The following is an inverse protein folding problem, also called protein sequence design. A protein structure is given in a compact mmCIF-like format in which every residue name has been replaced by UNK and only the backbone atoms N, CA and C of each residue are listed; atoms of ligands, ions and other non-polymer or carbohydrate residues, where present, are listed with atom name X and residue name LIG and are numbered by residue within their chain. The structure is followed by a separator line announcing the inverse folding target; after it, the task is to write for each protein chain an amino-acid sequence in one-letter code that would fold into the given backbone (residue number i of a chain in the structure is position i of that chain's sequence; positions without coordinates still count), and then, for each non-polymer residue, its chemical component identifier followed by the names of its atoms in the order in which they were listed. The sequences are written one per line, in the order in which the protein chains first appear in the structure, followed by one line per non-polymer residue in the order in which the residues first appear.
data_IF_606463570320
#
_entry.id   IF_606463570320
#
_cell.length_a   1.000
_cell.length_b   1.000
_cell.length_c   1.000
_cell.angle_alpha   90.00
_cell.angle_beta   90.00
_cell.angle_gamma   90.00
#
_symmetry.space_group_name_H-M   'P 1'
#
loop_
_entity.id
_entity.type
_entity.pdbx_description
1 polymer ?
#
# COMPACT_ATOMS: atom_id res chain seq x y z
N UNK A 1 43.86 50.60 -7.39
CA UNK A 1 43.09 50.17 -6.65
C UNK A 1 42.11 49.77 -7.44
N UNK A 2 42.73 48.20 -9.04
CA UNK A 2 41.92 47.71 -9.32
C UNK A 2 42.44 46.00 -9.92
N UNK A 3 42.79 45.85 -9.02
CA UNK A 3 43.51 44.27 -9.11
C UNK A 3 42.71 43.51 -8.03
N UNK A 4 41.84 43.89 -6.94
CA UNK A 4 41.44 42.84 -6.17
C UNK A 4 40.27 42.63 -6.13
N UNK A 5 39.14 42.40 -7.64
CA UNK A 5 37.96 42.25 -7.25
C UNK A 5 37.54 41.26 -8.54
N UNK A 6 38.14 40.40 -8.90
CA UNK A 6 38.25 38.99 -9.99
C UNK A 6 38.89 37.66 -9.08
N UNK A 7 39.21 37.66 -8.07
CA UNK A 7 40.01 36.74 -8.00
C UNK A 7 38.86 36.01 -6.84
N UNK A 8 37.65 36.60 -5.99
CA UNK A 8 36.38 36.25 -5.89
C UNK A 8 35.63 35.52 -6.18
N UNK A 9 35.25 35.87 -7.35
CA UNK A 9 34.14 34.87 -7.90
C UNK A 9 34.68 33.41 -8.58
N UNK A 10 35.75 32.94 -8.41
CA UNK A 10 36.45 32.18 -8.95
C UNK A 10 36.26 30.99 -7.49
N UNK A 11 36.57 31.30 -7.02
CA UNK A 11 36.39 30.33 -5.02
C UNK A 11 34.39 29.62 -4.92
N UNK A 12 33.25 30.67 -5.47
CA UNK A 12 32.28 30.17 -5.48
C UNK A 12 31.70 29.11 -5.85
N UNK A 13 32.57 28.72 -6.99
CA UNK A 13 31.63 27.39 -7.76
C UNK A 13 32.23 26.18 -7.46
N UNK A 14 33.27 25.83 -6.68
CA UNK A 14 33.91 24.65 -6.12
C UNK A 14 33.10 23.68 -4.82
N UNK A 15 31.73 24.76 -4.25
CA UNK A 15 30.99 23.46 -3.02
C UNK A 15 29.95 23.18 -4.76
N UNK A 16 29.99 22.34 -5.33
CA UNK A 16 29.54 21.39 -6.15
C UNK A 16 29.28 20.38 -5.28
N UNK A 17 28.22 21.10 -4.11
CA UNK A 17 27.76 19.55 -3.23
C UNK A 17 27.42 18.05 -3.79
N UNK A 18 27.99 17.36 -4.01
CA UNK A 18 27.36 16.00 -4.31
C UNK A 18 26.31 15.63 -3.73
N UNK A 19 25.34 16.15 -4.92
CA UNK A 19 24.25 15.69 -3.84
C UNK A 19 24.21 14.49 -3.62
N UNK A 20 24.89 13.53 -2.89
CA UNK A 20 24.38 12.07 -2.55
C UNK A 20 22.55 12.13 -2.39
N UNK A 21 22.28 11.20 -3.33
CA UNK A 21 20.76 11.25 -3.63
C UNK A 21 20.74 10.16 -2.18
N UNK A 22 20.31 10.55 -1.68
CA UNK A 22 20.20 9.87 -0.25
C UNK A 22 19.30 8.38 -0.64
N UNK A 23 19.84 7.30 -1.28
CA UNK A 23 19.61 6.43 -1.36
C UNK A 23 18.51 5.60 -0.32
N UNK A 24 17.28 5.85 -0.53
CA UNK A 24 16.07 5.10 0.53
C UNK A 24 16.02 3.85 0.63
N UNK A 25 16.45 3.17 -0.72
CA UNK A 25 15.81 2.39 -1.41
C UNK A 25 17.27 1.26 -1.00
N UNK A 26 16.93 0.10 -0.43
CA UNK A 26 18.26 -1.01 -0.43
C UNK A 26 17.21 -2.06 -1.01
N UNK A 27 18.11 -2.52 -2.27
CA UNK A 27 17.53 -3.96 -3.12
C UNK A 27 17.97 -5.09 -2.56
N UNK A 28 16.61 -5.58 -1.98
CA UNK A 28 16.73 -7.12 -1.69
C UNK A 28 17.03 -8.17 -1.90
N UNK A 29 16.88 -8.06 -3.11
CA UNK A 29 16.74 -8.88 -4.29
C UNK A 29 16.38 -9.04 -5.29
N UNK A 30 15.95 -9.98 -6.52
CA UNK A 30 15.87 -9.21 -8.23
C UNK A 30 14.45 -9.09 -7.62
N UNK A 31 14.31 -8.45 -8.40
CA UNK A 31 12.08 -7.96 -8.35
C UNK A 31 11.88 -6.98 -6.97
N UNK A 32 12.54 -6.97 -5.47
CA UNK A 32 11.84 -6.77 -4.40
C UNK A 32 13.23 -5.63 -3.92
N UNK A 33 12.76 -4.54 -3.32
CA UNK A 33 12.85 -3.39 -2.86
C UNK A 33 12.81 -2.76 -1.75
N UNK A 34 13.70 -2.50 -0.22
CA UNK A 34 13.09 -2.04 0.88
C UNK A 34 13.71 -0.72 1.31
N UNK A 35 12.61 0.06 1.78
CA UNK A 35 12.83 0.93 2.57
C UNK A 35 12.64 0.86 3.95
N UNK A 36 13.81 1.16 5.24
CA UNK A 36 13.58 2.13 6.52
C UNK A 36 13.31 2.97 6.90
N UNK A 37 12.48 3.35 7.81
CA UNK A 37 12.77 4.85 8.27
C UNK A 37 13.48 5.42 9.18
N UNK A 38 14.67 5.18 9.14
CA UNK A 38 15.93 5.32 10.03
C UNK A 38 15.88 6.99 9.88
N UNK A 39 16.41 7.51 8.53
CA UNK A 39 16.50 8.65 8.31
C UNK A 39 15.52 9.37 7.63
N UNK A 40 16.11 10.73 7.69
CA UNK A 40 15.36 11.78 6.32
C UNK A 40 13.29 11.63 6.73
N UNK A 41 12.61 11.64 7.63
CA UNK A 41 11.62 11.72 7.61
C UNK A 41 10.53 13.02 7.71
N UNK A 42 9.90 13.28 7.52
CA UNK A 42 8.69 12.91 7.35
C UNK A 42 9.31 12.23 5.35
N UNK A 43 8.61 11.30 5.00
CA UNK A 43 8.46 10.64 3.82
C UNK A 43 7.43 10.64 3.00
N UNK A 44 7.20 10.95 1.95
CA UNK A 44 5.80 10.78 1.56
C UNK A 44 5.94 9.96 0.28
N UNK A 45 5.08 9.27 -0.10
CA UNK A 45 5.31 8.56 -1.62
C UNK A 45 4.50 8.10 -2.20
N UNK A 46 4.07 7.49 -3.46
CA UNK A 46 3.14 6.66 -3.90
C UNK A 46 2.70 5.94 -4.89
N UNK A 47 2.59 4.62 -4.59
CA UNK A 47 2.35 3.10 -5.34
C UNK A 47 1.43 3.30 -6.25
N UNK A 48 1.75 3.41 -7.82
CA UNK A 48 0.53 2.52 -8.88
C UNK A 48 0.55 1.00 -8.84
N UNK A 49 -0.77 0.74 -8.76
CA UNK A 49 -0.51 -0.87 -9.21
C UNK A 49 -2.04 -0.76 -9.76
N UNK A 50 -2.42 -2.12 -10.70
CA UNK A 50 -3.19 -2.34 -11.48
C UNK A 50 -3.29 -3.50 -11.76
N UNK A 51 -4.84 -4.09 -12.12
CA UNK A 51 -5.53 -5.41 -12.36
C UNK A 51 -5.97 -4.81 -13.75
N UNK A 52 -6.71 -6.03 -14.31
CA UNK A 52 -7.81 -5.89 -15.21
C UNK A 52 -9.14 -4.94 -14.82
N UNK A 53 -9.39 -4.88 -13.89
CA UNK A 53 -10.86 -4.55 -13.71
C UNK A 53 -10.57 -3.51 -12.33
N UNK A 54 -9.38 -3.02 -12.12
CA UNK A 54 -9.09 -2.12 -10.31
C UNK A 54 -7.82 -1.15 -11.07
N UNK A 55 -7.79 -0.08 -11.06
CA UNK A 55 -6.33 0.42 -10.10
C UNK A 55 -5.80 0.93 -9.10
N UNK A 56 -5.17 0.80 -8.33
CA UNK A 56 -4.81 1.32 -7.02
C UNK A 56 -3.57 2.62 -7.08
N UNK A 57 -3.95 3.66 -6.93
CA UNK A 57 -2.78 4.47 -6.35
C UNK A 57 -2.93 4.56 -4.67
N UNK A 58 -1.66 4.28 -4.24
CA UNK A 58 -1.31 3.84 -3.24
C UNK A 58 -0.56 5.35 -2.20
N UNK A 59 -1.04 6.10 -1.69
CA UNK A 59 -0.11 7.30 -1.36
C UNK A 59 -0.13 6.94 -0.08
N UNK A 60 1.28 7.08 0.32
CA UNK A 60 1.57 7.10 1.95
C UNK A 60 2.37 8.17 2.87
N UNK A 61 2.32 8.05 3.87
CA UNK A 61 3.11 8.95 4.40
C UNK A 61 3.88 8.12 5.59
N UNK A 62 5.06 8.21 6.49
CA UNK A 62 5.43 8.24 6.86
C UNK A 62 5.61 9.19 7.93
N UNK A 63 5.41 9.37 9.25
CA UNK A 63 5.65 10.96 9.63
C UNK A 63 7.06 10.72 10.30
N UNK A 64 7.54 12.02 10.55
CA UNK A 64 8.33 11.97 11.45
C UNK A 64 8.79 11.04 13.18
N UNK A 65 7.33 10.40 13.66
CA UNK A 65 7.18 10.05 14.79
C UNK A 65 6.74 8.53 14.12
N UNK A 66 6.94 8.18 12.83
CA UNK A 66 7.17 7.09 12.26
C UNK A 66 5.41 6.76 11.93
N UNK A 67 4.70 7.38 11.99
CA UNK A 67 3.23 6.75 12.10
C UNK A 67 2.96 6.80 10.67
N UNK A 68 2.24 5.37 10.13
CA UNK A 68 1.73 5.62 8.86
C UNK A 68 0.42 6.68 8.43
N UNK A 69 0.52 6.98 7.62
CA UNK A 69 -0.75 7.39 7.03
C UNK A 69 -0.92 6.77 5.71
N UNK A 70 -1.94 6.31 5.55
CA UNK A 70 -2.11 5.61 3.91
C UNK A 70 -3.82 5.80 3.30
N UNK A 71 -3.70 6.48 2.39
CA UNK A 71 -4.80 6.72 1.45
C UNK A 71 -4.74 5.61 0.05
N UNK A 72 -5.78 5.16 -0.35
CA UNK A 72 -6.36 4.54 -1.43
C UNK A 72 -6.66 5.45 -3.05
N UNK A 73 -6.95 5.58 -3.48
CA UNK A 73 -7.18 6.11 -4.58
C UNK A 73 -7.81 4.97 -5.53
N UNK A 74 -8.84 4.42 -5.46
CA UNK A 74 -9.30 3.09 -6.28
C UNK A 74 -10.25 3.83 -8.18
N UNK A 75 -9.57 3.25 -8.72
CA UNK A 75 -9.96 3.51 -10.27
C UNK A 75 -10.84 1.95 -11.05
N UNK A 76 -11.89 2.18 -11.45
CA UNK A 76 -13.05 1.04 -11.95
C UNK A 76 -13.02 1.42 -13.37
N UNK A 77 -12.50 0.94 -14.29
CA UNK A 77 -12.44 1.11 -15.63
C UNK A 77 -13.12 0.87 -16.55
N UNK A 78 -14.54 -0.42 -15.48
CA UNK A 78 -15.30 -1.09 -15.97
C UNK A 78 -17.19 -0.06 -15.72
N UNK A 79 -16.41 0.83 -14.79
CA UNK A 79 -17.74 1.56 -14.44
C UNK A 79 -17.53 3.17 -14.99
N UNK A 80 -17.91 3.12 -15.83
CA UNK A 80 -17.97 4.18 -16.84
C UNK A 80 -18.95 5.60 -16.55
N UNK A 81 -18.48 6.55 -15.90
CA UNK A 81 -19.10 8.28 -16.01
C UNK A 81 -19.46 8.59 -17.05
N UNK A 82 -20.44 9.51 -16.75
CA UNK A 82 -20.95 10.93 -17.72
C UNK A 82 -20.27 11.80 -17.77
N UNK A 83 -19.81 12.63 -18.86
CA UNK A 83 -19.60 12.31 -19.97
C UNK A 83 -18.55 11.08 -20.21
N UNK A 84 -19.01 10.43 -21.43
CA UNK A 84 -18.24 8.81 -21.42
C UNK A 84 -17.15 9.06 -22.36
N UNK A 85 -15.76 9.66 -21.76
CA UNK A 85 -14.59 9.90 -22.15
C UNK A 85 -13.70 9.17 -21.62
N UNK A 86 -12.57 9.01 -22.49
CA UNK A 86 -11.09 8.09 -22.47
C UNK A 86 -10.81 8.26 -20.71
N UNK A 87 -11.45 9.53 -20.14
CA UNK A 87 -11.21 9.46 -18.49
C UNK A 87 -11.95 9.14 -17.47
N UNK A 88 -13.29 8.83 -18.05
CA UNK A 88 -14.49 8.59 -17.59
C UNK A 88 -14.91 7.33 -16.85
N UNK A 89 -13.89 6.93 -15.58
CA UNK A 89 -13.95 5.58 -14.97
C UNK A 89 -14.63 6.05 -13.40
N UNK A 90 -15.11 5.89 -13.39
CA UNK A 90 -15.51 5.36 -11.40
C UNK A 90 -14.29 5.48 -10.84
N UNK A 91 -13.82 6.60 -9.89
CA UNK A 91 -12.81 6.64 -9.12
C UNK A 91 -13.23 7.08 -7.87
N UNK A 92 -12.65 6.72 -6.76
CA UNK A 92 -12.84 7.20 -5.03
C UNK A 92 -11.72 7.10 -4.30
N UNK A 93 -11.51 8.12 -3.63
CA UNK A 93 -10.56 8.02 -2.70
C UNK A 93 -11.05 7.46 -1.21
N UNK A 94 -10.03 6.72 -0.50
CA UNK A 94 -10.44 5.98 0.99
C UNK A 94 -9.45 6.05 1.47
N UNK A 95 -9.62 6.93 2.96
CA UNK A 95 -8.47 7.22 3.55
C UNK A 95 -8.86 6.25 4.88
N UNK A 96 -9.85 5.19 4.81
CA UNK A 96 -10.21 4.36 6.02
C UNK A 96 -8.88 3.69 6.49
N UNK A 97 -8.49 4.09 7.69
CA UNK A 97 -7.58 3.61 8.82
C UNK A 97 -8.17 2.21 9.93
N UNK A 98 -8.52 1.05 8.96
CA UNK A 98 -9.03 0.25 10.19
C UNK A 98 -7.81 -0.33 11.49
N UNK A 99 -6.70 -0.33 11.45
CA UNK A 99 -5.89 0.14 12.35
C UNK A 99 -6.19 0.95 14.03
N UNK A 100 -6.52 2.02 13.40
CA UNK A 100 -7.29 2.76 14.72
C UNK A 100 -8.56 2.13 15.40
N UNK A 101 -8.98 1.28 14.54
CA UNK A 101 -10.30 0.49 14.77
C UNK A 101 -9.90 -0.70 15.99
N UNK A 102 -8.73 -0.85 16.06
CA UNK A 102 -8.14 -2.16 16.91
C UNK A 102 -7.89 -1.96 18.34
N UNK A 103 -8.03 -3.22 19.14
CA UNK A 103 -7.80 -2.71 20.51
C UNK A 103 -6.81 -4.26 20.51
N UNK A 104 -5.91 -3.46 21.53
CA UNK A 104 -4.42 -4.73 22.16
C UNK A 104 -4.79 -4.31 23.53
N UNK A 105 -5.18 -5.60 24.21
CA UNK A 105 -5.31 -5.37 25.93
C UNK A 105 -6.87 -4.42 26.30
N UNK A 106 -7.81 -4.36 25.78
CA UNK A 106 -9.01 -3.01 25.37
C UNK A 106 -8.60 -2.10 25.28
N UNK A 107 -7.32 -1.76 24.66
CA UNK A 107 -7.16 -0.11 24.60
C UNK A 107 -7.17 0.05 23.45
N UNK A 108 -7.35 0.90 22.89
CA UNK A 108 -7.36 1.43 21.19
C UNK A 108 -5.74 1.33 20.69
N UNK A 109 -5.86 0.94 19.72
CA UNK A 109 -4.56 0.93 19.08
C UNK A 109 -3.94 2.74 18.35
N UNK A 110 -3.22 3.57 19.16
CA UNK A 110 -2.99 4.95 18.86
C UNK A 110 -1.65 5.14 18.40
N UNK A 111 -0.65 4.22 18.59
CA UNK A 111 0.96 4.75 18.26
C UNK A 111 1.71 3.86 16.91
N UNK A 112 0.65 3.39 16.00
CA UNK A 112 1.88 2.64 15.39
C UNK A 112 2.77 3.24 14.35
N UNK A 113 4.14 2.12 14.96
CA UNK A 113 5.25 2.84 14.20
C UNK A 113 6.03 2.20 13.22
N UNK A 114 5.98 2.50 11.80
CA UNK A 114 6.55 1.85 10.21
C UNK A 114 7.89 1.52 10.44
N UNK A 115 8.47 -0.01 10.43
CA UNK A 115 9.19 -0.62 10.44
C UNK A 115 10.28 -0.21 9.17
N UNK A 116 9.02 -0.99 8.15
CA UNK A 116 9.94 -0.65 6.63
C UNK A 116 8.77 -0.96 5.59
N UNK A 117 8.97 -0.29 4.66
CA UNK A 117 8.05 -0.49 3.44
C UNK A 117 8.75 -1.41 2.56
N UNK A 118 8.10 -2.69 1.98
CA UNK A 118 8.89 -3.24 0.72
C UNK A 118 8.12 -3.69 -0.29
N UNK A 119 8.27 -3.31 -1.76
CA UNK A 119 7.84 -3.36 -3.21
C UNK A 119 8.40 -4.22 -3.60
N UNK A 120 7.44 -5.54 -3.81
CA UNK A 120 7.78 -6.73 -4.71
C UNK A 120 6.92 -6.96 -5.65
N UNK A 121 6.36 -5.57 -6.44
CA UNK A 121 4.69 -6.07 -7.19
C UNK A 121 3.43 -5.89 -6.49
N UNK A 122 3.35 -6.22 -5.39
CA UNK A 122 2.69 -5.87 -3.99
C UNK A 122 3.66 -4.56 -3.18
N UNK A 123 2.51 -4.09 -2.35
CA UNK A 123 2.81 -3.35 -0.80
C UNK A 123 2.78 -4.04 0.09
N UNK A 124 3.80 -4.16 1.00
CA UNK A 124 4.32 -4.40 2.18
C UNK A 124 4.61 -3.34 3.60
N UNK A 125 3.86 -3.11 4.31
CA UNK A 125 4.03 -2.31 5.26
C UNK A 125 4.13 -3.18 6.80
N UNK A 126 5.61 -3.07 7.37
CA UNK A 126 5.76 -3.84 8.38
C UNK A 126 5.69 -2.74 9.71
N UNK A 127 5.13 -2.59 11.02
CA UNK A 127 5.11 -1.75 11.61
C UNK A 127 5.06 -2.77 13.36
N UNK A 128 5.05 -1.90 14.48
CA UNK A 128 5.05 -1.91 15.61
C UNK A 128 3.32 -1.28 15.81
N UNK A 129 2.91 -2.08 16.22
CA UNK A 129 1.32 -1.83 17.18
C UNK A 129 1.99 -1.85 18.70
N UNK A 130 2.45 -2.10 19.54
CA UNK A 130 3.46 -1.56 20.64
C UNK A 130 4.46 -2.19 20.81
N UNK A 131 5.40 -2.16 22.25
CA UNK A 131 6.66 -2.40 22.03
C UNK A 131 6.76 -4.11 21.48
N UNK A 132 5.36 -5.24 21.34
CA UNK A 132 6.23 -6.48 21.49
C UNK A 132 5.18 -7.27 20.69
N UNK A 133 4.29 -6.30 19.36
CA UNK A 133 3.41 -6.28 18.71
C UNK A 133 3.50 -5.77 17.34
N UNK A 134 3.68 -6.85 16.24
CA UNK A 134 3.98 -6.47 14.89
C UNK A 134 2.63 -6.51 13.79
N UNK A 135 2.47 -5.90 13.73
CA UNK A 135 1.62 -6.01 11.88
C UNK A 135 2.16 -5.84 10.86
N UNK A 136 2.24 -7.16 10.06
CA UNK A 136 2.59 -7.31 8.79
C UNK A 136 1.34 -7.01 7.66
N UNK A 137 1.05 -5.89 6.47
CA UNK A 137 0.58 -5.48 5.52
C UNK A 137 0.77 -5.73 4.92
N UNK A 138 -0.37 -6.33 4.18
CA UNK A 138 0.26 -7.01 2.32
C UNK A 138 -0.85 -6.14 1.71
N UNK A 139 -0.62 -5.57 0.59
CA UNK A 139 -1.61 -4.91 -0.44
C UNK A 139 -1.33 -4.94 -1.95
N UNK A 140 -2.53 -5.53 -2.45
CA UNK A 140 -2.60 -5.22 -3.85
C UNK A 140 -3.93 -5.30 -4.55
N UNK A 141 -4.16 -4.71 -5.78
CA UNK A 141 -5.09 -4.94 -6.35
C UNK A 141 -5.58 -6.74 -6.78
N UNK A 142 -6.54 -7.18 -7.14
CA UNK A 142 -6.45 -8.19 -7.81
C UNK A 142 -6.27 -8.22 -9.14
N UNK A 143 -5.52 -9.37 -10.09
CA UNK A 143 -5.18 -9.45 -11.47
C UNK A 143 -6.88 -9.11 -12.06
N UNK A 144 -7.78 -9.57 -11.80
CA UNK A 144 -8.49 -9.62 -12.73
C UNK A 144 -10.16 -9.71 -11.99
N UNK A 145 -10.10 -8.86 -10.89
CA UNK A 145 -11.13 -8.31 -10.06
C UNK A 145 -11.59 -7.22 -9.76
N UNK A 146 -12.47 -6.52 -9.88
CA UNK A 146 -12.69 -4.93 -9.61
C UNK A 146 -12.68 -4.99 -7.63
N UNK A 147 -11.31 -5.87 -7.41
CA UNK A 147 -11.58 -5.65 -5.61
C UNK A 147 -9.59 -4.98 -5.73
N UNK A 148 -9.66 -4.60 -4.41
CA UNK A 148 -8.04 -4.00 -3.59
C UNK A 148 -8.66 -5.15 -2.73
N UNK A 149 -7.27 -5.48 -2.54
CA UNK A 149 -7.43 -7.01 -1.38
C UNK A 149 -6.04 -6.46 -0.42
N UNK A 150 -6.11 -6.88 0.88
CA UNK A 150 -5.20 -6.20 2.04
C UNK A 150 -5.52 -7.06 3.00
N UNK A 151 -4.17 -7.69 3.27
CA UNK A 151 -4.20 -8.67 4.42
C UNK A 151 -3.57 -7.96 5.83
N UNK A 152 -3.68 -8.37 6.34
CA UNK A 152 -3.08 -7.67 7.93
C UNK A 152 -2.87 -9.06 8.87
N UNK A 153 -1.56 -9.22 9.32
CA UNK A 153 -1.19 -9.98 10.21
C UNK A 153 -0.19 -9.66 11.43
N UNK A 154 -1.08 -9.87 12.85
CA UNK A 154 -0.99 -9.11 13.36
C UNK A 154 0.09 -10.17 14.55
N UNK A 155 1.10 -10.46 15.27
CA UNK A 155 1.77 -11.11 15.88
C UNK A 155 2.71 -10.45 16.49
N UNK A 156 1.97 -11.58 17.98
CA UNK A 156 2.75 -11.57 19.37
C UNK A 156 4.08 -11.93 19.52
N UNK A 157 5.19 -11.21 19.45
CA UNK A 157 6.68 -11.19 19.59
C UNK A 157 7.10 -11.66 20.99
N UNK A 158 6.56 -10.45 22.04
CA UNK A 158 6.81 -10.67 23.26
C UNK A 158 6.53 -12.27 24.23
N UNK A 159 6.77 -12.11 25.65
CA UNK A 159 6.88 -13.44 26.35
C UNK A 159 5.12 -13.70 26.60
N UNK A 160 4.75 -12.41 26.82
CA UNK A 160 2.96 -12.41 27.68
C UNK A 160 2.12 -12.40 26.57
N UNK A 161 1.10 -12.91 26.91
CA UNK A 161 0.19 -13.31 25.84
C UNK A 161 -0.60 -11.85 25.96
N UNK A 162 -0.95 -11.33 25.06
CA UNK A 162 -1.77 -10.24 24.65
C UNK A 162 -3.60 -10.39 23.81
N UNK A 163 -4.30 -9.51 24.09
CA UNK A 163 -5.80 -9.93 23.43
C UNK A 163 -5.66 -9.01 22.36
N UNK A 164 -6.02 -9.24 21.34
CA UNK A 164 -6.27 -8.37 19.74
C UNK A 164 -7.94 -8.30 19.86
N UNK A 165 -8.65 -7.22 19.55
CA UNK A 165 -9.61 -7.24 19.29
C UNK A 165 -9.44 -6.59 17.54
N UNK A 166 -10.40 -7.36 16.67
CA UNK A 166 -11.12 -7.17 15.34
C UNK A 166 -12.07 -6.97 14.78
N UNK A 167 -12.66 -5.54 15.46
CA UNK A 167 -14.36 -5.19 14.94
C UNK A 167 -14.76 -5.34 13.76
N UNK A 168 -16.15 -6.24 13.93
CA UNK A 168 -16.98 -6.13 12.15
C UNK A 168 -16.92 -4.57 11.86
N UNK A 169 -16.81 -3.99 10.33
CA UNK A 169 -16.64 -3.33 9.33
C UNK A 169 -17.12 -3.52 8.38
N UNK A 170 -18.58 -2.84 7.84
CA UNK A 170 -18.68 -2.94 6.52
C UNK A 170 -19.09 -1.57 6.28
N UNK A 171 -18.72 -0.56 5.18
CA UNK A 171 -19.74 0.50 4.71
C UNK A 171 -19.25 0.85 3.12
N UNK A 172 -20.44 1.56 2.55
CA UNK A 172 -20.59 1.22 1.32
C UNK A 172 -20.77 2.62 1.04
N UNK A 173 -20.84 3.03 -0.52
CA UNK A 173 -21.07 4.50 -1.00
C UNK A 173 -21.37 4.06 -2.54
N UNK A 174 -22.86 4.64 -2.13
CA UNK A 174 -23.15 4.50 -4.30
C UNK A 174 -23.23 5.82 -4.91
N UNK A 175 -23.25 6.03 -5.72
CA UNK A 175 -23.09 7.16 -6.61
C UNK A 175 -24.62 7.45 -7.47
N UNK A 176 -24.48 8.99 -7.48
CA UNK A 176 -25.87 9.28 -8.14
C UNK A 176 -25.65 8.57 -9.40
N UNK A 177 -27.03 7.91 -9.70
CA UNK A 177 -27.53 7.21 -10.61
C UNK A 177 -27.39 8.29 -12.46
N UNK A 178 -27.42 9.42 -11.98
CA UNK A 178 -27.17 10.05 -13.00
C UNK A 178 -25.69 10.48 -13.72
N UNK A 179 -24.73 10.10 -13.04
CA UNK A 179 -23.16 10.36 -13.14
C UNK A 179 -22.29 8.88 -13.86
N UNK A 180 -23.45 7.72 -14.10
CA UNK A 180 -22.92 6.72 -14.65
C UNK A 180 -23.21 6.10 -15.98
N UNK A 181 -22.94 5.83 -16.93
CA UNK A 181 -24.03 5.42 -17.97
C UNK A 181 -24.19 4.24 -17.57
N UNK A 182 -23.85 3.48 -16.58
CA UNK A 182 -24.45 2.10 -16.29
C UNK A 182 -26.06 2.35 -15.25
N UNK A 183 -25.87 3.95 -15.03
CA UNK A 183 -27.09 4.00 -13.76
C UNK A 183 -25.89 4.33 -12.55
N UNK A 184 -25.95 3.97 -11.51
CA UNK A 184 -25.34 4.03 -9.92
C UNK A 184 -24.32 3.07 -10.10
N UNK A 185 -23.21 3.30 -9.83
CA UNK A 185 -22.04 2.37 -8.73
C UNK A 185 -21.63 2.18 -7.47
N UNK A 186 -21.53 1.03 -6.88
CA UNK A 186 -21.28 1.34 -5.81
C UNK A 186 -19.37 0.60 -5.40
N UNK A 187 -19.00 1.45 -4.31
CA UNK A 187 -17.37 0.93 -3.52
C UNK A 187 -18.29 0.44 -1.93
N UNK A 188 -17.89 -0.75 -2.16
CA UNK A 188 -18.03 -1.42 -0.73
C UNK A 188 -16.52 -1.70 0.00
N UNK A 189 -16.25 -1.13 1.22
CA UNK A 189 -15.43 -1.70 2.34
C UNK A 189 -15.55 -2.79 3.06
N UNK A 190 -14.94 -3.57 3.57
CA UNK A 190 -15.37 -4.87 4.13
C UNK A 190 -14.01 -5.19 4.65
N UNK A 191 -14.10 -5.58 6.30
CA UNK A 191 -13.27 -6.59 7.05
C UNK A 191 -13.69 -7.76 6.77
N UNK A 192 -12.72 -8.56 6.60
CA UNK A 192 -13.03 -10.06 7.01
C UNK A 192 -12.52 -11.02 7.73
N UNK A 193 -12.66 -12.02 8.67
CA UNK A 193 -12.19 -12.53 9.59
C UNK A 193 -12.03 -11.03 10.38
N UNK A 194 -13.32 -10.64 11.22
CA UNK A 194 -12.94 -9.68 12.22
C UNK A 194 -13.26 -11.01 13.56
N UNK A 195 -13.10 -10.26 14.98
CA UNK A 195 -13.04 -11.04 16.29
C UNK A 195 -11.91 -10.84 17.29
N UNK A 196 -12.28 -11.15 18.38
CA UNK A 196 -11.27 -11.32 18.98
C UNK A 196 -10.73 -12.76 19.30
N UNK A 197 -8.96 -12.06 19.60
CA UNK A 197 -8.33 -13.53 19.65
C UNK A 197 -7.17 -12.59 21.38
N UNK A 198 -7.11 -14.28 21.67
CA UNK A 198 -5.47 -13.93 22.51
C UNK A 198 -4.76 -14.21 21.72
N UNK A 199 -3.73 -14.32 21.76
CA UNK A 199 -2.52 -14.54 21.10
C UNK A 199 -1.38 -14.68 22.07
N UNK A 200 -0.69 -15.98 22.39
CA UNK A 200 0.57 -16.24 23.51
C UNK A 200 1.82 -15.67 22.50
N UNK A 201 2.81 -16.04 22.53
CA UNK A 201 4.25 -15.82 22.87
C UNK A 201 4.19 -16.21 20.86
N UNK A 202 4.84 -15.64 19.86
CA UNK A 202 4.86 -16.11 18.11
C UNK A 202 3.44 -16.57 17.81
N UNK A 203 2.18 -16.21 18.18
CA UNK A 203 0.95 -16.71 17.13
C UNK A 203 0.75 -15.20 16.63
N UNK A 204 -0.10 -15.52 15.97
CA UNK A 204 -0.54 -14.29 14.86
C UNK A 204 -1.90 -14.79 14.59
N UNK A 205 -2.43 -13.36 14.47
CA UNK A 205 -3.80 -13.17 13.94
C UNK A 205 -4.01 -12.85 12.72
N UNK A 206 -4.71 -13.52 11.65
CA UNK A 206 -5.00 -12.77 10.40
C UNK A 206 -6.53 -12.06 9.88
N UNK A 207 -5.85 -10.85 9.29
CA UNK A 207 -8.07 -10.12 9.21
C UNK A 207 -7.72 -9.63 7.68
N UNK A 208 -8.19 -9.63 7.17
CA UNK A 208 -8.62 -8.75 5.34
C UNK A 208 -9.35 -7.63 5.69
N UNK A 209 -8.87 -6.63 4.83
CA UNK A 209 -9.76 -4.91 4.49
C UNK A 209 -9.83 -5.58 2.79
N UNK A 210 -11.30 -5.35 2.30
CA UNK A 210 -11.33 -5.16 0.93
C UNK A 210 -12.12 -4.54 0.72
N UNK A 211 -11.88 -3.37 -0.82
CA UNK A 211 -12.55 -3.20 -0.85
C UNK A 211 -12.94 -3.30 -2.46
N UNK A 212 -14.19 -2.97 -2.77
CA UNK A 212 -15.41 -3.45 -4.23
C UNK A 212 -15.93 -2.35 -4.92
N UNK A 213 -15.68 -2.03 -6.15
CA UNK A 213 -16.29 -1.37 -7.09
C UNK A 213 -17.68 -2.55 -7.71
N UNK A 214 -18.42 -1.68 -8.09
CA UNK A 214 -19.61 -2.83 -8.72
C UNK A 214 -20.87 -1.98 -9.41
N UNK A 215 -21.37 -2.22 -10.07
CA UNK A 215 -22.78 -1.55 -10.72
C UNK A 215 -23.78 -1.93 -9.53
N UNK A 216 -24.81 -0.85 -8.57
CA UNK A 216 -25.67 -1.22 -7.74
C UNK A 216 -26.60 -2.94 -8.26
N UNK A 217 -26.93 -3.46 -7.40
CA UNK A 217 -27.49 -4.48 -7.01
C UNK A 217 -26.67 -6.03 -7.44
N UNK A 218 -25.63 -5.70 -7.73
CA UNK A 218 -24.06 -6.74 -7.86
C UNK A 218 -23.60 -6.82 -7.03
N UNK A 219 -23.85 -8.16 -6.08
CA UNK A 219 -23.16 -8.78 -4.74
C UNK A 219 -21.70 -9.32 -5.28
N UNK A 220 -20.18 -9.40 -4.47
CA UNK A 220 -19.06 -9.62 -5.22
C UNK A 220 -19.40 -11.19 -5.11
N UNK A 221 -19.99 -12.01 -3.78
CA UNK A 221 -19.74 -13.10 -3.64
C UNK A 221 -18.85 -13.78 -2.72
N UNK A 222 -18.82 -14.27 -2.49
CA UNK A 222 -17.47 -14.94 -1.43
C UNK A 222 -16.00 -14.48 -1.41
N UNK A 223 -15.44 -13.50 -1.19
CA UNK A 223 -13.67 -13.08 -1.50
C UNK A 223 -12.81 -14.49 -0.73
N UNK A 224 -11.59 -15.02 -1.33
CA UNK A 224 -10.86 -15.76 -0.87
C UNK A 224 -9.91 -14.45 -0.96
N UNK A 225 -8.95 -13.54 0.15
CA UNK A 225 -8.87 -13.05 -0.39
C UNK A 225 -6.97 -13.16 -0.71
N UNK A 226 -6.92 -14.47 0.37
CA UNK A 226 -4.83 -15.22 0.09
C UNK A 226 -5.33 -15.37 -1.63
N UNK A 227 -6.19 -16.17 -1.82
CA UNK A 227 -6.21 -17.02 -3.15
C UNK A 227 -5.96 -15.62 -4.28
N UNK A 228 -6.35 -14.43 -4.25
CA UNK A 228 -6.42 -13.35 -5.11
C UNK A 228 -4.96 -12.58 -4.66
N UNK A 229 -3.84 -12.82 -3.64
CA UNK A 229 -2.74 -12.33 -3.12
C UNK A 229 -1.54 -13.51 -4.06
N UNK A 230 -1.84 -14.79 -3.78
CA UNK A 230 -1.28 -15.83 -4.21
C UNK A 230 -1.13 -15.77 -6.00
N UNK A 231 -2.66 -15.40 -6.72
CA UNK A 231 -3.14 -14.90 -7.87
C UNK A 231 -1.88 -13.95 -8.75
N UNK A 232 -2.10 -12.82 -7.42
CA UNK A 232 -0.45 -11.65 -8.07
C UNK A 232 0.32 -11.83 -7.63
N UNK A 233 1.09 -12.49 -6.87
CA UNK A 233 2.14 -12.92 -6.95
C UNK A 233 2.47 -14.24 -8.38
N UNK A 234 1.94 -15.10 -8.19
CA UNK A 234 2.30 -15.84 -9.69
C UNK A 234 1.67 -15.14 -11.19
N UNK A 235 1.12 -13.82 -10.94
CA UNK A 235 1.52 -13.07 -12.61
C UNK A 235 2.53 -12.30 -12.36
N UNK A 236 3.05 -11.97 -11.05
CA UNK A 236 4.09 -11.02 -10.82
C UNK A 236 5.72 -12.13 -11.86
N UNK A 237 5.40 -13.36 -10.85
CA UNK A 237 6.90 -14.53 -11.10
C UNK A 237 6.46 -14.33 -12.65
N UNK A 238 4.95 -14.78 -13.50
CA UNK A 238 5.19 -15.29 -14.89
C UNK A 238 6.03 -13.68 -15.28
N UNK A 239 5.88 -12.39 -15.22
CA UNK A 239 5.83 -11.64 -15.87
C UNK A 239 7.78 -11.33 -15.86
N UNK A 240 7.95 -11.85 -14.87
CA UNK A 240 9.17 -11.08 -14.48
C UNK A 240 10.13 -13.01 -15.19
N UNK A 241 9.33 -14.14 -15.39
CA UNK A 241 10.32 -15.12 -16.12
C UNK A 241 9.84 -14.86 -17.70
N UNK A 242 8.97 -13.92 -18.00
CA UNK A 242 8.51 -13.76 -19.80
C UNK A 242 9.04 -12.82 -20.16
N UNK A 243 9.24 -11.53 -19.65
CA UNK A 243 9.85 -10.62 -19.57
C UNK A 243 11.46 -10.22 -19.87
N UNK A 244 12.44 -10.93 -20.53
CA UNK A 244 13.91 -11.23 -20.47
C UNK A 244 14.24 -10.16 -21.61
N UNK A 245 15.25 -9.65 -21.01
CA UNK A 245 16.19 -8.65 -22.09
C UNK A 245 17.19 -9.13 -22.51
N UNK A 246 17.41 -9.02 -23.18
CA UNK A 246 18.92 -10.30 -24.41
C UNK A 246 19.18 -8.58 -24.90
N UNK A 247 20.15 -8.46 -24.89
CA UNK A 247 21.11 -7.47 -26.12
C UNK A 247 22.22 -7.82 -26.20
N UNK A 248 23.28 -7.40 -27.11
CA UNK A 248 24.44 -8.19 -27.75
C UNK A 248 25.58 -7.19 -26.40
N UNK A 249 25.27 -6.30 -25.47
CA UNK A 249 26.23 -6.30 -24.46
C UNK A 249 25.90 -6.93 -23.44
N UNK A 250 27.12 -7.35 -23.02
CA UNK A 250 26.57 -8.32 -21.58
C UNK A 250 26.58 -7.51 -20.59
N UNK A 251 27.42 -6.34 -20.27
CA UNK A 251 27.14 -5.76 -19.31
C UNK A 251 24.91 -5.08 -18.82
N UNK A 252 24.30 -5.17 -20.40
CA UNK A 252 23.33 -4.92 -19.86
C UNK A 252 21.70 -5.99 -19.85
N UNK A 253 22.78 -7.37 -19.94
CA UNK A 253 21.87 -8.10 -19.49
C UNK A 253 21.84 -9.15 -18.17
N UNK A 254 22.97 -8.38 -17.61
CA UNK A 254 22.94 -8.62 -15.91
C UNK A 254 21.84 -7.72 -15.33
#
# INVERSE_FOLDING_TARGET
MKALSFILLQIVLLIGGAANADNRWEILKPGAIRWEPINSLPHHDHIEMSGKYISAVLKYEVTEQKNLRLNRTLVFPMLRTLPNNTHASFTRACNLDIISMLSINKKAVMDEKVIDVVLDGMVHINSFLSQDVILSRTICPSVDKPLLCEKYAITNKGDKPVYIEVPEFSAGIESDSTMGVDGSYKLLAKVMNSGSKRLVSGETLTFYLVFYGSKSGMDMGFIETDKELLKRQSFIDQISNELILETPSEVLNN
#
